data_IF_090216002005
#
_entry.id   IF_090216002005
#
_cell.length_a   1.000
_cell.length_b   1.000
_cell.length_c   1.000
_cell.angle_alpha   90.00
_cell.angle_beta   90.00
_cell.angle_gamma   90.00
#
_symmetry.space_group_name_H-M   'P 1'
#
loop_
_entity.id
_entity.type
_entity.pdbx_description
1 polymer ?
#
# COMPACT_ATOMS: atom_id res chain seq x y z
N UNK A 1 9.68 -8.84 8.94
CA UNK A 1 9.52 -9.45 10.73
C UNK A 1 10.39 -9.93 10.98
N UNK A 2 11.50 -10.87 11.90
CA UNK A 2 12.27 -11.39 12.11
C UNK A 2 11.54 -13.04 12.16
N UNK A 3 10.54 -13.52 12.35
CA UNK A 3 10.04 -14.86 11.95
C UNK A 3 8.98 -14.95 10.73
N UNK A 4 9.54 -13.91 10.25
CA UNK A 4 8.49 -14.31 8.77
C UNK A 4 9.26 -15.46 7.83
N UNK A 5 10.25 -15.39 7.76
CA UNK A 5 10.86 -16.40 7.40
C UNK A 5 10.64 -18.16 7.95
N UNK A 6 11.02 -18.33 8.54
CA UNK A 6 9.73 -19.54 8.98
C UNK A 6 8.15 -19.96 8.90
N UNK A 7 7.85 -18.78 8.76
CA UNK A 7 5.78 -18.36 8.87
C UNK A 7 6.06 -18.61 7.25
N UNK A 8 6.49 -18.23 6.36
CA UNK A 8 6.82 -18.05 5.02
C UNK A 8 6.49 -19.24 3.96
N UNK A 9 8.06 -20.15 4.71
CA UNK A 9 8.13 -21.63 4.62
C UNK A 9 7.20 -22.65 4.73
N UNK A 10 6.15 -21.77 6.18
CA UNK A 10 5.01 -23.15 6.59
C UNK A 10 3.71 -23.07 5.46
N UNK A 11 3.82 -21.43 4.90
CA UNK A 11 2.62 -20.92 3.71
C UNK A 11 2.93 -21.33 2.52
N UNK A 12 4.06 -21.77 1.96
CA UNK A 12 4.89 -22.17 0.96
C UNK A 12 3.94 -23.37 0.78
N UNK A 13 3.50 -24.40 1.84
CA UNK A 13 3.06 -25.77 1.55
C UNK A 13 2.09 -25.90 1.59
N UNK A 14 0.94 -25.06 1.95
CA UNK A 14 -1.01 -24.19 1.87
C UNK A 14 -0.83 -23.82 0.44
N UNK A 15 -1.56 -24.24 0.07
CA UNK A 15 -2.31 -23.72 -1.10
C UNK A 15 -3.34 -22.02 -0.95
N UNK A 16 -3.98 -22.25 0.49
CA UNK A 16 -4.91 -21.48 0.97
C UNK A 16 -4.29 -20.79 1.66
N UNK A 17 -2.75 -19.75 2.04
CA UNK A 17 -1.86 -19.41 2.63
C UNK A 17 -1.55 -18.07 1.60
N UNK A 18 -1.84 -16.44 2.55
CA UNK A 18 -1.15 -15.57 1.92
C UNK A 18 -0.14 -15.08 1.11
N UNK A 19 1.13 -16.31 0.97
CA UNK A 19 2.01 -16.64 0.35
C UNK A 19 2.31 -18.43 -0.36
N UNK A 20 1.39 -18.20 -1.25
CA UNK A 20 1.74 -19.38 -1.68
C UNK A 20 2.71 -19.35 -3.33
N UNK A 21 3.69 -20.16 -3.11
CA UNK A 21 4.75 -20.48 -4.11
C UNK A 21 4.88 -21.70 -5.11
N UNK A 22 3.98 -21.71 -5.98
CA UNK A 22 4.21 -23.19 -6.83
C UNK A 22 5.21 -23.96 -6.78
N UNK A 23 5.78 -25.17 -6.23
CA UNK A 23 7.32 -25.27 -6.05
C UNK A 23 7.20 -25.56 -7.57
N UNK A 24 8.59 -25.16 -8.76
CA UNK A 24 9.10 -25.58 -9.44
C UNK A 24 10.58 -25.45 -9.51
N UNK A 25 11.00 -25.93 -10.29
CA UNK A 25 12.60 -25.85 -10.92
C UNK A 25 12.74 -24.64 -11.23
N UNK A 26 13.81 -23.47 -10.59
CA UNK A 26 13.83 -22.47 -11.01
C UNK A 26 14.67 -21.89 -10.01
N UNK A 27 16.06 -22.16 -10.33
CA UNK A 27 17.29 -21.70 -9.77
C UNK A 27 16.97 -19.97 -9.41
N UNK A 28 17.04 -19.38 -10.45
CA UNK A 28 16.36 -17.72 -9.83
C UNK A 28 15.44 -17.77 -8.66
N UNK A 29 14.42 -18.32 -8.86
CA UNK A 29 13.36 -17.89 -7.73
C UNK A 29 13.77 -18.42 -6.28
N UNK A 30 14.87 -19.55 -6.39
CA UNK A 30 15.39 -19.99 -5.21
C UNK A 30 16.14 -19.17 -5.16
N UNK A 31 17.40 -18.90 -5.16
CA UNK A 31 18.41 -17.72 -5.14
C UNK A 31 17.34 -16.41 -4.62
N UNK A 32 16.34 -15.75 -5.10
CA UNK A 32 15.62 -14.56 -4.31
C UNK A 32 15.22 -14.95 -3.18
N UNK A 33 15.08 -16.42 -3.25
CA UNK A 33 14.17 -16.75 -1.71
C UNK A 33 15.07 -16.82 -0.51
N UNK A 34 16.43 -17.35 -1.24
CA UNK A 34 17.45 -17.35 0.06
C UNK A 34 18.17 -15.80 0.24
N UNK A 35 17.92 -15.24 -0.71
CA UNK A 35 18.45 -13.74 -0.09
C UNK A 35 17.61 -12.95 0.43
N UNK A 36 15.58 -13.39 0.15
CA UNK A 36 14.69 -12.73 0.63
C UNK A 36 14.95 -13.71 2.21
N UNK A 37 15.29 -14.39 2.87
CA UNK A 37 15.06 -15.33 3.87
C UNK A 37 16.16 -14.57 5.09
N UNK A 38 17.44 -14.44 4.15
CA UNK A 38 18.43 -13.67 4.79
C UNK A 38 18.47 -12.36 5.02
N UNK A 39 17.56 -11.32 4.40
CA UNK A 39 16.97 -10.11 5.29
C UNK A 39 16.06 -10.20 5.64
N UNK A 40 15.28 -11.24 6.60
CA UNK A 40 14.41 -11.32 7.12
C UNK A 40 14.69 -11.11 9.08
N UNK A 41 15.64 -9.78 9.42
CA UNK A 41 16.27 -9.80 10.40
C UNK A 41 15.94 -9.05 11.23
N UNK A 42 16.14 -8.43 12.31
CA UNK A 42 15.56 -6.78 12.94
C UNK A 42 16.46 -5.93 12.15
N UNK A 43 17.27 -5.84 12.23
CA UNK A 43 18.07 -4.39 11.67
C UNK A 43 17.95 -4.34 10.05
N UNK A 44 17.28 -5.14 9.40
CA UNK A 44 16.97 -4.96 7.60
C UNK A 44 15.64 -4.38 8.00
N UNK A 45 14.58 -4.63 8.88
CA UNK A 45 13.63 -4.57 8.64
C UNK A 45 13.20 -3.17 9.25
N UNK A 46 14.46 -2.45 10.05
CA UNK A 46 14.25 -1.48 10.68
C UNK A 46 14.35 -0.62 9.57
N UNK A 47 15.49 -0.99 9.37
CA UNK A 47 16.13 0.22 8.01
C UNK A 47 15.40 0.04 6.80
N UNK A 48 14.36 -0.62 6.39
CA UNK A 48 13.48 -1.11 5.79
C UNK A 48 12.54 -0.16 5.76
N UNK A 49 11.84 -0.22 7.18
CA UNK A 49 10.77 0.02 8.03
C UNK A 49 10.62 1.76 7.70
N UNK A 50 12.17 2.53 8.12
CA UNK A 50 12.43 3.97 8.26
C UNK A 50 12.14 4.50 6.77
N UNK A 51 13.17 4.05 5.99
CA UNK A 51 12.92 4.43 4.49
C UNK A 51 11.57 3.85 3.62
N UNK A 52 10.90 3.07 4.53
CA UNK A 52 9.38 2.53 3.85
C UNK A 52 8.34 4.17 4.13
N UNK A 53 8.24 4.22 5.73
CA UNK A 53 7.88 5.11 6.31
C UNK A 53 8.05 6.47 5.42
N UNK A 54 9.27 6.61 5.57
CA UNK A 54 9.50 8.11 5.13
C UNK A 54 8.99 8.65 3.96
N UNK A 55 9.20 7.59 2.84
CA UNK A 55 8.54 7.35 1.58
C UNK A 55 7.09 7.60 1.37
N UNK A 56 6.14 7.04 2.27
CA UNK A 56 4.50 6.70 2.41
C UNK A 56 4.62 8.26 3.21
N UNK A 57 5.08 8.96 4.11
CA UNK A 57 4.76 10.19 4.79
C UNK A 57 5.10 11.23 3.50
N UNK A 58 6.06 11.51 2.95
CA UNK A 58 6.21 11.83 1.52
C UNK A 58 4.84 12.01 0.52
N UNK A 59 4.67 10.63 0.17
CA UNK A 59 3.41 10.42 -0.20
C UNK A 59 1.98 10.41 0.01
N UNK A 60 1.87 10.83 1.40
CA UNK A 60 0.47 11.31 2.04
C UNK A 60 0.59 12.88 2.05
N UNK A 61 1.58 13.62 2.37
CA UNK A 61 1.53 14.52 1.85
C UNK A 61 1.74 15.50 0.24
N UNK A 62 1.79 15.16 -0.49
CA UNK A 62 1.59 15.10 -1.58
C UNK A 62 0.57 14.86 -2.36
N UNK A 63 -0.47 13.99 -1.87
CA UNK A 63 -1.57 13.73 -1.77
C UNK A 63 -3.00 14.51 -0.99
N UNK A 64 -2.30 15.03 0.03
CA UNK A 64 -2.94 16.22 1.06
C UNK A 64 -2.98 17.28 0.13
N UNK A 65 -1.57 18.19 -0.24
CA UNK A 65 -1.48 19.15 -0.93
C UNK A 65 -2.79 18.81 -2.52
N UNK A 66 -1.96 17.73 -3.14
CA UNK A 66 -2.98 17.79 -4.43
C UNK A 66 -5.01 17.79 -3.80
N UNK A 67 -5.06 17.09 -3.20
CA UNK A 67 -6.39 17.00 -2.62
C UNK A 67 -7.34 18.27 -1.96
N UNK A 68 -6.57 19.25 -1.41
CA UNK A 68 -6.47 20.13 -0.70
C UNK A 68 -6.48 21.64 -1.63
N UNK A 69 -5.67 21.40 -2.46
CA UNK A 69 -4.55 22.48 -3.25
C UNK A 69 -5.69 22.45 -4.94
N UNK A 70 -6.53 21.35 -4.51
CA UNK A 70 -7.48 21.27 -6.19
C UNK A 70 -9.03 21.38 -5.75
N UNK A 71 -9.49 21.46 -4.70
CA UNK A 71 -10.62 20.62 -4.22
C UNK A 71 -11.50 19.64 -4.36
N UNK A 72 -10.34 18.67 -4.62
CA UNK A 72 -11.04 17.22 -4.84
C UNK A 72 -12.28 16.76 -4.21
N UNK A 73 -12.89 16.42 -4.55
CA UNK A 73 -14.46 15.86 -4.50
C UNK A 73 -14.22 14.34 -3.79
N UNK A 74 -13.11 13.97 -3.36
CA UNK A 74 -12.82 12.17 -3.97
C UNK A 74 -13.12 11.45 -2.18
N UNK A 75 -13.65 12.58 -1.02
CA UNK A 75 -14.28 11.89 -0.01
C UNK A 75 -12.94 11.40 1.03
N UNK A 76 -11.90 12.52 1.00
CA UNK A 76 -10.87 12.13 1.93
C UNK A 76 -11.03 12.22 3.32
N UNK A 77 -10.47 11.82 4.15
CA UNK A 77 -10.98 11.53 5.79
C UNK A 77 -9.37 11.29 6.41
N UNK A 78 -9.42 12.13 6.98
CA UNK A 78 -7.66 11.67 8.09
C UNK A 78 -8.62 11.80 9.03
N UNK A 79 -9.58 10.19 9.26
CA UNK A 79 -10.07 10.09 10.31
C UNK A 79 -9.35 9.04 11.32
N UNK A 80 -8.36 8.38 10.76
CA UNK A 80 -7.06 7.13 11.14
C UNK A 80 -7.77 6.06 10.98
N UNK A 81 -7.55 4.86 11.45
CA UNK A 81 -7.91 3.24 11.00
C UNK A 81 -8.19 2.59 12.10
N UNK A 82 -8.98 1.62 12.37
CA UNK A 82 -9.31 0.88 13.43
C UNK A 82 -8.81 -0.85 12.93
N UNK A 83 -7.86 -1.40 13.52
CA UNK A 83 -7.69 -2.88 13.32
C UNK A 83 -8.45 -3.52 14.38
N UNK A 84 -9.73 -4.12 14.01
CA UNK A 84 -10.71 -4.84 14.60
C UNK A 84 -10.23 -5.86 15.44
N UNK A 85 -10.27 -6.39 16.40
CA UNK A 85 -10.08 -7.91 16.76
C UNK A 85 -11.53 -8.79 17.42
N UNK A 86 -11.58 -9.81 17.29
CA UNK A 86 -12.55 -10.54 17.59
C UNK A 86 -12.24 -11.40 19.02
N UNK A 87 -11.05 -11.66 19.22
CA UNK A 87 -10.18 -12.37 20.14
C UNK A 87 -9.06 -11.45 21.34
N UNK A 88 -9.36 -11.65 22.20
CA UNK A 88 -8.26 -11.06 23.37
C UNK A 88 -6.57 -11.50 22.89
N UNK A 89 -6.61 -12.56 22.48
CA UNK A 89 -5.15 -13.44 21.92
C UNK A 89 -4.41 -12.59 20.85
N UNK A 90 -5.99 -12.45 19.84
CA UNK A 90 -5.28 -11.69 18.11
C UNK A 90 -4.83 -10.35 18.28
N UNK A 91 -6.19 -9.71 19.44
CA UNK A 91 -5.40 -8.43 20.03
C UNK A 91 -3.79 -8.40 20.58
N UNK A 92 -3.44 -9.39 21.75
CA UNK A 92 -2.66 -9.10 22.68
C UNK A 92 -1.60 -9.22 21.07
N UNK A 93 -1.63 -10.10 20.60
CA UNK A 93 -0.49 -10.97 19.61
C UNK A 93 0.05 -9.23 18.68
N UNK A 94 -1.01 -8.78 18.35
CA UNK A 94 -1.05 -7.58 17.53
C UNK A 94 -0.58 -6.53 17.99
N UNK A 95 -0.85 -6.47 19.32
CA UNK A 95 -0.15 -5.25 20.55
C UNK A 95 1.10 -5.77 20.47
N UNK A 96 2.07 -6.44 20.41
CA UNK A 96 3.25 -6.81 20.40
C UNK A 96 4.08 -6.11 19.87
N UNK A 97 3.87 -5.83 18.66
CA UNK A 97 4.54 -4.56 17.50
C UNK A 97 4.24 -3.03 17.51
N UNK A 98 3.31 -2.92 18.78
CA UNK A 98 3.69 -1.43 18.91
C UNK A 98 4.77 -0.50 19.06
N UNK A 99 5.67 -1.24 20.35
CA UNK A 99 7.02 -0.72 20.35
C UNK A 99 8.00 -0.75 19.39
N UNK A 100 7.55 -1.78 18.35
CA UNK A 100 8.67 -1.28 16.63
C UNK A 100 7.74 -0.61 15.96
N UNK A 101 6.51 -0.46 15.72
CA UNK A 101 5.95 0.48 15.32
C UNK A 101 6.43 2.25 15.52
N UNK A 102 6.12 2.07 17.09
CA UNK A 102 6.63 3.60 17.88
C UNK A 102 8.27 3.95 17.08
N UNK A 103 9.26 2.85 17.00
CA UNK A 103 10.43 3.29 16.40
C UNK A 103 10.38 3.84 15.29
N UNK A 104 9.81 3.35 14.61
CA UNK A 104 9.49 3.72 13.04
C UNK A 104 8.73 4.98 12.57
N UNK A 105 7.96 5.49 14.01
CA UNK A 105 7.77 7.15 13.72
C UNK A 105 6.05 6.64 13.56
N UNK A 106 5.82 5.43 13.87
CA UNK A 106 4.34 5.14 13.47
C UNK A 106 3.10 4.83 14.82
N UNK A 107 2.62 6.18 15.36
CA UNK A 107 1.87 5.82 16.52
C UNK A 107 0.50 5.11 16.39
N UNK A 108 0.25 4.60 16.70
CA UNK A 108 -0.70 3.46 17.41
C UNK A 108 -1.42 3.31 19.15
N UNK A 109 -2.15 3.03 19.09
CA UNK A 109 -3.25 2.88 20.55
C UNK A 109 -4.04 1.52 21.07
N UNK A 110 -4.10 1.17 21.58
CA UNK A 110 -4.73 -0.37 21.98
C UNK A 110 -6.14 0.25 23.02
N UNK A 111 -7.02 -0.11 22.31
CA UNK A 111 -8.69 -0.19 22.93
C UNK A 111 -9.26 -1.41 23.21
N UNK A 112 -10.08 -1.42 24.22
CA UNK A 112 -10.70 -2.43 24.74
C UNK A 112 -12.32 -2.34 24.13
N UNK A 113 -12.96 -3.48 24.14
CA UNK A 113 -14.25 -3.45 22.99
C UNK A 113 -15.11 -2.46 23.27
N UNK A 114 -15.29 -1.95 24.82
CA UNK A 114 -16.40 -1.03 25.19
C UNK A 114 -15.66 0.25 24.76
N UNK A 115 -14.27 0.38 24.96
CA UNK A 115 -13.68 2.19 24.47
C UNK A 115 -14.42 1.55 22.84
N UNK A 116 -13.82 0.85 22.57
CA UNK A 116 -13.79 0.83 20.88
C UNK A 116 -15.41 1.02 20.48
N UNK A 117 -16.26 0.57 21.13
CA UNK A 117 -17.99 0.82 20.44
C UNK A 117 -18.19 1.87 21.33
N UNK A 118 -17.65 3.09 21.91
CA UNK A 118 -18.14 4.06 22.66
C UNK A 118 -17.77 5.09 21.30
N UNK A 119 -16.17 4.78 20.59
CA UNK A 119 -15.55 5.40 19.99
C UNK A 119 -16.33 5.50 18.41
N UNK A 120 -16.98 4.11 18.27
CA UNK A 120 -17.11 3.92 16.97
C UNK A 120 -18.37 3.31 17.11
N UNK A 121 -19.37 3.77 16.96
CA UNK A 121 -20.98 2.97 17.47
C UNK A 121 -21.63 2.24 16.36
N UNK A 122 -20.93 2.44 15.19
CA UNK A 122 -21.69 1.29 14.11
C UNK A 122 -21.17 0.04 14.24
N UNK A 123 -19.81 0.08 15.26
CA UNK A 123 -19.58 -1.40 15.37
C UNK A 123 -20.32 -2.33 16.79
N UNK A 124 -20.62 -3.47 16.52
CA UNK A 124 -21.46 -4.34 17.03
C UNK A 124 -20.52 -4.99 18.66
N UNK A 125 -21.25 -4.78 19.89
CA UNK A 125 -20.71 -5.19 21.07
C UNK A 125 -20.06 -6.66 21.13
N UNK A 126 -18.97 -6.58 22.12
CA UNK A 126 -19.05 -8.30 21.84
C UNK A 126 -17.29 -8.77 21.07
N UNK A 127 -16.91 -7.23 20.81
CA UNK A 127 -15.18 -7.51 20.24
C UNK A 127 -14.68 -7.48 21.09
N UNK A 128 -12.67 -7.69 21.41
CA UNK A 128 -11.90 -7.97 21.92
C UNK A 128 -11.26 -6.79 22.23
N UNK A 129 -11.50 -5.91 21.28
CA UNK A 129 -10.91 -4.30 20.84
C UNK A 129 -10.13 -4.37 19.94
N UNK A 130 -9.50 -3.41 19.74
CA UNK A 130 -8.52 -2.59 18.13
C UNK A 130 -7.33 -1.95 18.79
N UNK A 131 -6.53 -2.41 17.44
CA UNK A 131 -5.19 -0.82 17.52
C UNK A 131 -5.77 0.11 16.69
N UNK A 132 -5.83 1.31 16.96
CA UNK A 132 -5.84 2.26 16.47
C UNK A 132 -4.83 3.32 15.78
N UNK A 133 -4.80 3.57 14.40
CA UNK A 133 -3.35 4.28 13.90
C UNK A 133 -4.30 5.51 13.60
N UNK A 134 -3.89 6.92 14.31
CA UNK A 134 -4.17 7.88 13.83
C UNK A 134 -3.94 8.52 12.90
N UNK A 135 -2.40 8.23 12.17
CA UNK A 135 -2.03 8.47 10.98
C UNK A 135 -2.42 7.99 10.02
N UNK A 136 -3.60 7.26 9.67
CA UNK A 136 -3.72 6.83 8.48
C UNK A 136 -5.21 7.79 7.80
N UNK A 137 -5.60 7.54 6.85
CA UNK A 137 -6.66 8.31 6.15
C UNK A 137 -7.32 7.22 5.18
N UNK A 138 -8.62 7.69 4.64
CA UNK A 138 -9.15 7.02 3.76
C UNK A 138 -9.51 8.27 2.56
N UNK A 139 -9.96 7.56 1.52
CA UNK A 139 -10.40 7.98 0.49
C UNK A 139 -11.32 7.70 -0.96
N UNK A 140 -12.44 7.91 -1.40
CA UNK A 140 -12.68 6.69 -2.54
C UNK A 140 -11.95 7.18 -3.70
N UNK A 141 -11.32 5.63 -4.22
CA UNK A 141 -10.43 5.61 -5.07
C UNK A 141 -11.12 6.28 -6.43
N UNK A 142 -12.43 5.77 -6.56
CA UNK A 142 -13.44 6.04 -7.98
C UNK A 142 -13.28 7.66 -8.39
N UNK A 143 -13.78 8.08 -7.09
CA UNK A 143 -14.07 9.47 -7.24
C UNK A 143 -12.47 10.12 -7.24
N UNK A 144 -11.55 9.73 -6.53
CA UNK A 144 -10.43 10.33 -6.75
C UNK A 144 -9.33 10.73 -8.13
N UNK A 145 -10.17 9.38 -9.16
CA UNK A 145 -9.36 9.02 -10.31
C UNK A 145 -10.51 9.96 -10.74
N UNK A 146 -11.65 10.22 -10.66
CA UNK A 146 -12.55 10.97 -11.91
C UNK A 146 -11.83 12.42 -11.66
N UNK A 147 -11.71 12.79 -10.04
CA UNK A 147 -10.88 14.21 -10.36
C UNK A 147 -9.99 14.76 -10.82
N UNK A 148 -9.07 13.41 -11.04
CA UNK A 148 -7.42 13.51 -11.56
C UNK A 148 -7.92 13.64 -13.10
N UNK A 149 -8.84 13.06 -13.29
CA UNK A 149 -9.30 12.99 -14.85
C UNK A 149 -9.70 14.27 -15.60
N UNK A 150 -10.66 14.75 -14.44
CA UNK A 150 -10.96 16.09 -14.68
C UNK A 150 -9.45 17.58 -14.65
N UNK A 151 -9.00 16.95 -13.52
CA UNK A 151 -8.01 18.04 -13.59
C UNK A 151 -7.02 17.97 -14.70
N UNK A 152 -6.63 16.88 -15.81
CA UNK A 152 -5.66 16.30 -16.51
C UNK A 152 -6.09 17.45 -17.90
N UNK A 153 -7.80 17.27 -18.20
CA UNK A 153 -8.47 18.15 -19.03
C UNK A 153 -8.54 19.19 -19.31
N UNK A 154 -8.67 19.92 -17.49
CA UNK A 154 -8.81 21.24 -17.48
C UNK A 154 -7.03 21.93 -17.82
N UNK A 155 -6.30 21.56 -17.30
CA UNK A 155 -5.13 21.50 -18.00
C UNK A 155 -4.47 21.56 -19.13
N UNK A 156 -6.11 21.36 -20.08
CA UNK A 156 -5.28 20.80 -21.91
C UNK A 156 -4.77 19.46 -22.11
N UNK A 157 -4.42 18.79 -21.22
CA UNK A 157 -4.15 17.22 -21.56
C UNK A 157 -5.15 16.30 -22.00
N UNK A 158 -5.29 15.34 -22.55
CA UNK A 158 -6.15 14.46 -23.12
C UNK A 158 -5.64 13.23 -22.86
N UNK A 159 -6.89 12.61 -22.65
CA UNK A 159 -7.33 11.29 -22.15
C UNK A 159 -7.68 10.16 -23.12
N UNK A 160 -7.19 8.99 -23.75
CA UNK A 160 -7.19 8.43 -24.75
C UNK A 160 -8.18 6.97 -24.19
N UNK A 161 -9.63 6.94 -24.11
CA UNK A 161 -10.03 5.70 -23.47
C UNK A 161 -10.09 4.82 -24.61
N UNK A 162 -10.01 3.09 -24.20
CA UNK A 162 -10.34 1.98 -25.20
C UNK A 162 -9.09 2.02 -25.83
N UNK A 163 -8.04 2.68 -26.05
CA UNK A 163 -7.18 2.55 -26.64
C UNK A 163 -5.88 1.83 -25.88
N UNK A 164 -5.23 0.68 -26.42
CA UNK A 164 -4.39 0.11 -26.30
C UNK A 164 -2.87 0.04 -26.89
N UNK A 165 -2.04 0.02 -26.14
CA UNK A 165 -0.80 0.51 -26.11
C UNK A 165 -0.09 -1.14 -26.57
N UNK A 166 0.44 -0.97 -27.51
CA UNK A 166 0.78 -2.22 -28.30
C UNK A 166 2.19 -2.45 -28.38
N UNK A 167 3.42 -1.52 -27.86
CA UNK A 167 4.49 -1.72 -28.16
C UNK A 167 5.45 0.24 -27.96
N UNK A 168 6.63 -0.22 -27.85
CA UNK A 168 8.03 1.25 -28.01
C UNK A 168 8.37 1.10 -28.53
N UNK A 169 8.22 2.57 -29.44
CA UNK A 169 9.62 2.69 -30.40
C UNK A 169 10.69 3.71 -29.96
N UNK A 170 11.42 3.03 -29.99
CA UNK A 170 13.03 3.19 -29.78
C UNK A 170 13.89 3.88 -30.85
N UNK A 171 14.68 5.21 -29.84
CA UNK A 171 15.69 5.85 -30.79
C UNK A 171 17.05 5.93 -30.09
N UNK A 172 17.28 6.88 -30.78
CA UNK A 172 19.35 6.54 -30.41
C UNK A 172 19.53 6.81 -28.87
N UNK A 173 18.43 7.81 -28.29
CA UNK A 173 18.44 8.82 -27.19
C UNK A 173 17.51 8.51 -26.19
N UNK A 174 17.00 7.41 -26.51
CA UNK A 174 15.73 6.93 -25.48
C UNK A 174 14.23 6.30 -26.06
N UNK A 175 13.14 6.95 -25.52
CA UNK A 175 11.76 5.86 -26.01
C UNK A 175 11.45 7.46 -26.83
N UNK A 176 10.93 7.15 -28.11
CA UNK A 176 10.48 8.53 -29.33
C UNK A 176 9.24 8.22 -29.16
N UNK A 177 8.51 7.35 -29.12
CA UNK A 177 6.70 7.21 -29.06
C UNK A 177 6.62 5.42 -28.61
N UNK A 178 5.12 5.60 -28.50
CA UNK A 178 4.66 4.58 -28.25
C UNK A 178 3.66 4.24 -29.49
N UNK A 179 3.45 2.94 -29.38
CA UNK A 179 2.55 2.38 -30.34
C UNK A 179 1.27 1.83 -30.02
N UNK A 180 0.38 2.22 -30.37
CA UNK A 180 -1.02 2.23 -29.97
C UNK A 180 -1.99 1.48 -31.19
N UNK A 181 -3.10 0.82 -30.71
CA UNK A 181 -3.96 0.34 -31.66
C UNK A 181 -4.74 1.16 -32.68
N UNK A 182 -4.68 2.47 -32.14
CA UNK A 182 -4.82 3.60 -33.09
C UNK A 182 -4.19 4.38 -33.41
N UNK A 183 -2.87 3.85 -34.01
CA UNK A 183 -0.76 4.80 -34.59
C UNK A 183 -0.17 5.14 -33.16
N UNK A 184 0.60 5.54 -33.46
CA UNK A 184 2.03 5.92 -33.38
C UNK A 184 1.51 7.02 -32.76
N UNK A 185 1.74 7.38 -31.13
CA UNK A 185 1.68 8.73 -30.31
C UNK A 185 3.17 9.00 -29.94
N UNK A 186 3.75 9.99 -30.46
CA UNK A 186 5.25 10.52 -30.04
C UNK A 186 4.84 11.45 -28.58
N UNK A 187 5.96 11.42 -27.65
CA UNK A 187 6.15 12.31 -26.44
C UNK A 187 7.70 12.11 -26.24
N UNK A 188 7.94 13.39 -25.95
CA UNK A 188 9.23 13.70 -24.74
C UNK A 188 9.24 12.79 -23.86
N UNK A 189 8.27 12.60 -23.30
CA UNK A 189 8.25 11.07 -22.01
C UNK A 189 7.54 10.38 -21.80
N UNK A 190 7.87 9.44 -21.55
CA UNK A 190 7.04 8.35 -21.30
C UNK A 190 7.08 7.74 -19.81
N UNK A 191 6.05 7.52 -19.16
CA UNK A 191 5.84 6.93 -17.41
C UNK A 191 4.98 5.72 -17.75
N UNK A 192 5.30 4.37 -17.43
CA UNK A 192 4.83 3.37 -17.36
C UNK A 192 4.56 2.78 -16.10
#
# INVERSE_FOLDING_TARGET
APDMAWQAMRWMLRADAPLYIRPRWDPALWRWLGKAAGRCNLPDYLASGRAKGALLRYSRALLEDLVYGNDLECGFEAGGLYYVFRTGKALRRHARELPLLAELGIPARTLDGEALVAEEPALKPGLAGAVFFPGDAQLRPDRYTAELARLVREDGGAIEEGVCVTGIVRGRHGIEAVQTSEGVRRAGQVVM
#
